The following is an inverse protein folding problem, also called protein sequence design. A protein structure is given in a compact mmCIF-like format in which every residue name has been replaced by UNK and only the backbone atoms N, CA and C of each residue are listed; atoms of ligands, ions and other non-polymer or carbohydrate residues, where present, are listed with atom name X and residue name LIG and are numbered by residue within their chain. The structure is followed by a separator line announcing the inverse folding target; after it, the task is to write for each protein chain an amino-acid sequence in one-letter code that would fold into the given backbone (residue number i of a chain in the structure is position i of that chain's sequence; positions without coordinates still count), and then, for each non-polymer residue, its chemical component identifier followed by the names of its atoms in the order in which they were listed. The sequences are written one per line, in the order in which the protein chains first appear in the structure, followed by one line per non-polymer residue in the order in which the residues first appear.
data_IF_515699621057
#
_entry.id   IF_515699621057
#
_cell.length_a   1.000
_cell.length_b   1.000
_cell.length_c   1.000
_cell.angle_alpha   90.00
_cell.angle_beta   90.00
_cell.angle_gamma   90.00
#
_symmetry.space_group_name_H-M   'P 1'
#
loop_
_entity.id
_entity.type
_entity.pdbx_description
1 polymer ?
#
# COMPACT_ATOMS: atom_id res chain seq x y z
N UNK A 1 22.04 -33.35 18.21
CA UNK A 1 22.38 -32.86 19.44
C UNK A 1 23.64 -31.60 18.90
N UNK A 2 24.67 -31.41 18.13
CA UNK A 2 25.25 -30.35 17.46
C UNK A 2 24.69 -29.44 16.82
N UNK A 3 23.78 -30.36 16.17
CA UNK A 3 22.76 -29.39 14.78
C UNK A 3 21.76 -28.96 15.21
N UNK A 4 21.57 -28.93 16.63
CA UNK A 4 19.88 -28.49 16.99
C UNK A 4 20.39 -27.54 18.28
N UNK A 5 21.51 -27.55 18.55
CA UNK A 5 22.28 -26.53 19.41
C UNK A 5 22.48 -24.99 18.46
N UNK A 6 22.99 -25.69 17.11
CA UNK A 6 23.28 -24.18 16.66
C UNK A 6 22.43 -23.74 15.95
N UNK A 7 21.07 -24.24 15.30
CA UNK A 7 19.69 -24.11 15.09
C UNK A 7 19.28 -23.03 15.89
N UNK A 8 19.01 -23.44 17.11
CA UNK A 8 17.90 -23.04 18.48
C UNK A 8 19.00 -21.53 18.70
N UNK A 9 20.33 -21.93 18.84
CA UNK A 9 21.24 -20.54 18.95
C UNK A 9 21.25 -19.32 17.65
N UNK A 10 21.06 -19.67 16.48
CA UNK A 10 20.25 -19.11 15.83
C UNK A 10 19.42 -18.34 15.74
N UNK A 11 18.51 -19.37 16.02
CA UNK A 11 16.53 -18.82 16.40
C UNK A 11 16.79 -17.72 17.63
N UNK A 12 17.18 -17.87 18.69
CA UNK A 12 17.23 -16.66 19.47
C UNK A 12 17.89 -15.55 19.38
N UNK A 13 19.39 -15.89 18.91
CA UNK A 13 20.21 -14.69 18.02
C UNK A 13 19.33 -13.55 17.40
N UNK A 14 18.30 -14.40 16.22
CA UNK A 14 17.48 -13.60 15.38
C UNK A 14 15.95 -13.06 16.15
N UNK A 15 15.74 -13.28 17.10
CA UNK A 15 14.58 -13.34 18.06
C UNK A 15 15.36 -12.03 19.10
N UNK A 16 16.78 -12.03 19.49
CA UNK A 16 17.14 -10.87 19.60
C UNK A 16 17.26 -9.83 18.71
N UNK A 17 17.86 -9.99 17.76
CA UNK A 17 17.76 -8.82 16.48
C UNK A 17 16.78 -8.22 16.50
N UNK A 18 15.60 -9.01 15.88
CA UNK A 18 14.49 -9.02 15.33
C UNK A 18 13.74 -7.66 17.12
N UNK A 19 13.57 -8.10 18.49
CA UNK A 19 13.39 -7.03 19.34
C UNK A 19 14.17 -5.87 19.45
N UNK A 20 15.86 -6.19 19.12
CA UNK A 20 16.35 -4.86 19.15
C UNK A 20 15.83 -3.78 18.09
N UNK A 21 15.51 -4.02 16.68
CA UNK A 21 15.12 -3.64 15.77
C UNK A 21 13.49 -2.88 15.98
N UNK A 22 13.23 -3.56 16.37
CA UNK A 22 11.47 -3.21 16.63
C UNK A 22 11.72 -2.23 18.27
N UNK A 23 12.25 -2.64 19.12
CA UNK A 23 12.93 -1.83 20.34
C UNK A 23 13.22 -0.29 19.45
N UNK A 24 14.10 -0.37 18.45
CA UNK A 24 14.48 0.90 17.84
C UNK A 24 13.79 1.69 16.98
N UNK A 25 12.85 0.84 16.46
CA UNK A 25 11.38 1.30 15.55
C UNK A 25 10.68 2.24 16.84
N UNK A 26 10.22 1.52 17.69
CA UNK A 26 9.35 1.89 18.49
C UNK A 26 9.70 3.41 19.39
N UNK A 27 11.12 3.71 19.51
CA UNK A 27 11.77 5.08 19.80
C UNK A 27 11.26 6.05 19.35
N UNK A 28 10.38 5.85 17.88
CA UNK A 28 10.52 7.00 17.50
C UNK A 28 9.25 7.00 16.31
N UNK A 29 8.76 8.11 16.38
CA UNK A 29 7.58 8.11 15.50
C UNK A 29 7.92 9.08 13.99
N UNK A 30 9.08 9.23 13.77
CA UNK A 30 9.56 10.70 12.66
C UNK A 30 9.02 9.65 11.64
N UNK A 31 9.26 8.32 11.09
CA UNK A 31 8.70 7.34 10.17
C UNK A 31 7.62 7.62 10.03
N UNK A 32 6.63 7.64 11.04
CA UNK A 32 4.91 7.59 10.99
C UNK A 32 4.93 9.24 10.84
N UNK A 33 5.15 10.11 11.25
CA UNK A 33 5.49 11.85 10.18
C UNK A 33 5.29 11.53 9.09
N UNK A 34 6.73 11.40 9.16
CA UNK A 34 7.27 11.55 6.97
C UNK A 34 5.98 10.72 6.14
N UNK A 35 5.93 9.46 6.50
CA UNK A 35 4.49 8.81 5.99
C UNK A 35 3.11 9.44 5.79
N UNK A 36 2.97 9.51 6.73
CA UNK A 36 2.01 10.56 7.10
C UNK A 36 1.50 11.86 6.07
N UNK A 37 2.72 12.38 6.10
CA UNK A 37 3.03 13.82 5.52
C UNK A 37 3.20 13.32 4.02
N UNK A 38 3.84 12.56 3.78
CA UNK A 38 4.20 11.86 1.94
C UNK A 38 2.50 11.65 1.29
N UNK A 39 2.00 10.61 2.17
CA UNK A 39 0.67 10.10 1.85
C UNK A 39 -0.54 10.74 1.97
N UNK A 40 -0.76 11.48 2.87
CA UNK A 40 -1.92 12.40 2.97
C UNK A 40 -1.57 13.70 2.82
N UNK A 41 -0.45 14.42 3.58
CA UNK A 41 -0.81 15.98 3.01
C UNK A 41 -0.22 16.41 1.45
N UNK A 42 0.44 15.15 1.12
CA UNK A 42 0.59 15.55 -0.40
C UNK A 42 -0.73 15.36 -1.13
N UNK A 43 -1.67 13.95 -0.61
CA UNK A 43 -3.28 14.05 -1.43
C UNK A 43 -4.06 15.47 -1.20
N UNK A 44 -3.82 15.95 0.04
CA UNK A 44 -4.08 17.24 -0.14
C UNK A 44 -4.26 18.37 -0.97
N UNK A 45 -2.87 18.53 -0.88
CA UNK A 45 -2.04 19.39 -1.93
C UNK A 45 -2.39 19.16 -3.30
N UNK A 46 -2.91 18.01 -3.80
CA UNK A 46 -3.69 17.62 -4.71
C UNK A 46 -5.05 18.48 -5.21
N UNK A 47 -5.42 18.99 -4.22
CA UNK A 47 -7.17 19.39 -4.32
C UNK A 47 -6.56 21.06 -5.17
N UNK A 48 -5.38 21.57 -4.48
CA UNK A 48 -5.10 22.98 -5.10
C UNK A 48 -4.68 22.69 -6.87
N UNK A 49 -3.99 21.73 -6.86
CA UNK A 49 -3.64 21.30 -8.41
C UNK A 49 -4.50 20.93 -9.43
N UNK A 50 -5.46 20.01 -8.69
CA UNK A 50 -6.58 19.41 -9.72
C UNK A 50 -8.11 20.10 -8.90
N UNK A 51 -8.31 21.73 -8.72
CA UNK A 51 -9.92 22.14 -7.86
C UNK A 51 -10.62 21.39 -9.22
N UNK A 52 -10.62 21.43 -10.39
CA UNK A 52 -12.11 21.06 -10.96
C UNK A 52 -12.44 19.57 -11.08
N UNK A 53 -11.59 18.68 -10.42
CA UNK A 53 -11.67 17.57 -10.35
C UNK A 53 -11.90 16.97 -8.65
N UNK A 54 -11.38 17.50 -7.69
CA UNK A 54 -11.22 17.09 -6.69
C UNK A 54 -11.60 18.27 -5.60
N UNK A 55 -12.27 19.33 -5.97
CA UNK A 55 -12.70 20.66 -4.78
C UNK A 55 -13.74 19.76 -4.35
N UNK A 56 -15.03 18.48 -5.25
CA UNK A 56 -16.41 18.33 -4.49
C UNK A 56 -15.38 17.33 -3.86
N UNK A 57 -14.50 16.25 -3.85
CA UNK A 57 -14.34 15.36 -2.59
C UNK A 57 -13.19 15.54 -1.16
N UNK A 58 -13.31 17.11 -1.43
CA UNK A 58 -11.99 17.70 -0.35
C UNK A 58 -12.38 17.41 1.09
N UNK A 59 -13.85 17.58 1.56
CA UNK A 59 -14.66 16.45 2.57
C UNK A 59 -13.83 15.49 3.01
N UNK A 60 -14.12 14.72 2.14
CA UNK A 60 -13.79 13.29 2.02
C UNK A 60 -12.58 13.38 2.31
N UNK A 61 -11.50 13.20 1.52
CA UNK A 61 -10.26 13.38 1.73
C UNK A 61 -9.64 14.63 2.58
N UNK A 62 -9.98 15.05 3.53
CA UNK A 62 -9.91 15.43 4.76
C UNK A 62 -10.06 14.38 6.05
N UNK A 63 -11.05 13.88 5.78
CA UNK A 63 -11.88 12.56 6.26
C UNK A 63 -10.96 11.64 6.42
N UNK A 64 -10.17 11.10 5.55
CA UNK A 64 -9.37 10.06 5.16
C UNK A 64 -8.27 10.80 5.58
N UNK A 65 -7.44 11.59 5.81
CA UNK A 65 -6.54 12.25 5.93
C UNK A 65 -6.38 11.85 7.82
N UNK A 66 -7.30 12.81 8.13
CA UNK A 66 -7.72 12.48 9.70
C UNK A 66 -8.12 11.25 10.64
N UNK A 67 -8.71 9.90 9.69
CA UNK A 67 -9.11 9.11 10.41
C UNK A 67 -7.56 8.59 10.01
N UNK A 68 -6.73 8.25 8.87
CA UNK A 68 -5.56 7.72 8.74
C UNK A 68 -4.37 7.94 9.98
N UNK A 69 -4.25 9.58 10.68
CA UNK A 69 -3.55 10.40 11.83
C UNK A 69 -4.51 9.33 12.99
N UNK A 70 -5.72 9.31 13.25
CA UNK A 70 -6.36 8.70 14.88
C UNK A 70 -6.10 7.14 14.17
N UNK A 71 -5.37 6.73 13.56
CA UNK A 71 -5.22 5.04 13.67
C UNK A 71 -3.81 4.96 14.37
N UNK A 72 -3.12 5.80 13.96
CA UNK A 72 -1.44 5.82 14.65
C UNK A 72 -1.37 6.13 16.26
N UNK A 73 -2.67 6.49 16.50
CA UNK A 73 -2.66 6.97 18.22
C UNK A 73 -3.81 6.13 18.80
N UNK A 74 -4.49 5.44 18.11
CA UNK A 74 -5.90 4.27 18.87
C UNK A 74 -4.73 3.11 19.16
N UNK A 75 -5.31 2.56 20.30
CA UNK A 75 -4.61 1.46 20.96
C UNK A 75 -5.14 -0.11 20.42
N UNK A 76 -6.69 0.58 20.06
CA UNK A 76 -6.99 -0.71 18.99
C UNK A 76 -6.64 -0.55 17.87
N UNK A 77 -5.75 -0.15 16.90
CA UNK A 77 -5.41 -0.06 15.66
C UNK A 77 -4.48 -1.52 16.00
N UNK A 78 -4.84 -2.50 14.65
CA UNK A 78 -3.79 -3.23 14.59
C UNK A 78 -2.58 -2.93 13.96
N UNK A 79 -1.76 -2.56 14.93
CA UNK A 79 -0.49 -1.65 14.15
C UNK A 79 0.30 -2.68 14.16
N UNK A 80 1.14 -3.02 13.26
CA UNK A 80 2.65 -3.88 13.38
C UNK A 80 3.42 -3.01 12.71
N UNK A 81 4.27 -3.84 12.67
CA UNK A 81 5.83 -3.52 11.49
C UNK A 81 5.15 -3.44 10.43
N UNK A 82 5.69 -2.22 9.53
CA UNK A 82 5.83 -2.11 8.20
C UNK A 82 6.83 -1.61 7.34
N UNK A 83 7.10 -1.65 6.18
CA UNK A 83 8.19 -1.66 5.48
C UNK A 83 7.95 -0.05 5.48
N UNK A 84 6.90 0.34 5.44
CA UNK A 84 6.82 1.66 5.00
C UNK A 84 7.48 2.62 3.38
N UNK A 85 7.81 1.37 2.87
CA UNK A 85 8.29 1.69 1.65
C UNK A 85 7.97 0.63 0.60
N UNK A 86 7.04 0.01 0.50
CA UNK A 86 6.49 -1.44 0.43
C UNK A 86 5.91 -1.81 -1.26
N UNK A 87 6.95 -1.54 -2.16
CA UNK A 87 6.79 -1.08 -3.34
C UNK A 87 7.86 -2.15 -4.79
N UNK A 88 7.57 -2.29 -5.81
CA UNK A 88 7.96 -3.61 -7.01
C UNK A 88 9.59 -3.20 -6.95
N UNK A 89 9.94 -2.12 -6.38
CA UNK A 89 11.46 -1.45 -6.95
C UNK A 89 12.01 -1.85 -5.93
N UNK A 90 12.03 -2.27 -4.85
CA UNK A 90 12.20 -2.75 -3.17
C UNK A 90 12.17 -4.28 -2.98
N UNK A 91 12.04 -4.56 -3.91
CA UNK A 91 11.88 -6.24 -4.32
C UNK A 91 12.80 -6.99 -4.98
N UNK A 92 13.79 -7.48 -4.61
CA UNK A 92 14.68 -8.34 -5.58
C UNK A 92 13.79 -9.77 -5.72
N UNK A 93 14.54 -9.92 -6.98
CA UNK A 93 14.11 -11.50 -7.24
C UNK A 93 15.69 -12.36 -7.80
N UNK A 94 15.45 -13.39 -7.21
CA UNK A 94 16.41 -14.29 -7.83
C UNK A 94 16.77 -14.39 -8.92
N UNK A 95 18.15 -14.47 -9.63
CA UNK A 95 18.44 -14.37 -11.00
C UNK A 95 18.25 -15.90 -11.67
N UNK A 96 17.15 -16.65 -11.82
CA UNK A 96 16.62 -17.45 -11.88
C UNK A 96 15.18 -17.92 -13.53
N UNK A 97 15.57 -18.85 -13.88
CA UNK A 97 14.42 -19.04 -15.28
C UNK A 97 13.02 -19.37 -14.15
N UNK A 98 12.24 -18.67 -14.68
CA UNK A 98 10.49 -18.25 -14.55
C UNK A 98 10.11 -20.00 -14.93
N UNK A 99 10.41 -21.31 -13.91
CA UNK A 99 9.54 -22.30 -14.69
C UNK A 99 8.08 -22.70 -13.73
N UNK A 100 6.73 -22.92 -14.62
CA UNK A 100 5.60 -23.03 -14.01
C UNK A 100 5.40 -23.44 -12.52
N UNK A 101 4.53 -23.28 -12.17
CA UNK A 101 4.52 -23.73 -10.84
C UNK A 101 5.88 -23.50 -9.67
N UNK A 102 7.35 -22.82 -9.77
CA UNK A 102 8.09 -22.80 -8.79
C UNK A 102 7.99 -21.76 -7.66
N UNK A 103 7.99 -22.25 -6.67
CA UNK A 103 7.96 -21.36 -4.89
C UNK A 103 9.45 -20.39 -5.46
N UNK A 104 9.29 -19.09 -5.58
CA UNK A 104 10.77 -18.39 -5.55
C UNK A 104 10.42 -17.64 -4.43
N UNK A 105 11.94 -17.30 -3.57
CA UNK A 105 12.43 -16.53 -2.77
C UNK A 105 11.93 -14.92 -3.69
N UNK A 106 11.43 -14.05 -2.43
CA UNK A 106 11.56 -12.51 -2.84
C UNK A 106 11.83 -12.26 -2.04
N UNK A 107 13.53 -11.32 -2.00
CA UNK A 107 13.67 -10.76 -0.99
C UNK A 107 13.94 -9.25 -0.55
N UNK A 108 12.83 -8.93 0.13
CA UNK A 108 12.46 -7.78 0.19
C UNK A 108 13.84 -6.88 1.00
N UNK A 109 14.13 -5.51 0.46
CA UNK A 109 15.07 -4.38 1.04
C UNK A 109 15.02 -3.07 0.98
N UNK A 110 15.62 -2.41 1.51
CA UNK A 110 15.58 -1.26 1.81
C UNK A 110 14.51 -0.57 2.83
N UNK A 111 14.58 -0.81 4.11
CA UNK A 111 13.77 -0.88 5.26
C UNK A 111 14.09 0.33 6.16
N UNK A 112 14.37 1.19 5.66
CA UNK A 112 15.38 2.61 5.97
C UNK A 112 13.76 3.42 6.25
N UNK A 113 12.40 3.46 5.48
CA UNK A 113 11.20 3.79 6.16
C UNK A 113 10.41 3.05 7.30
N UNK A 114 10.87 1.90 7.59
CA UNK A 114 10.00 0.54 8.49
C UNK A 114 9.71 1.52 9.85
N UNK A 115 8.65 0.94 10.10
CA UNK A 115 8.07 1.82 11.32
C UNK A 115 6.43 0.69 12.09
N UNK A 116 6.37 0.87 13.09
CA UNK A 116 4.80 0.87 13.32
C UNK A 116 3.54 1.23 13.08
N UNK A 117 2.76 0.53 12.04
CA UNK A 117 2.13 1.22 11.28
C UNK A 117 0.73 0.20 10.80
N UNK A 118 -0.19 0.87 10.06
CA UNK A 118 -1.82 -0.28 9.89
C UNK A 118 -0.74 -0.52 8.04
N UNK A 119 -0.97 -2.33 8.40
CA UNK A 119 -0.78 -2.89 7.12
C UNK A 119 -1.02 -2.63 5.97
N UNK A 120 -2.32 -2.03 5.67
CA UNK A 120 -3.01 -1.21 4.61
C UNK A 120 -2.14 -0.24 3.75
N UNK A 121 -0.65 0.63 5.00
CA UNK A 121 0.13 1.53 3.92
C UNK A 121 0.75 0.57 2.78
N UNK A 122 1.54 -0.62 3.49
CA UNK A 122 2.32 -1.36 2.22
C UNK A 122 1.59 -2.26 1.57
N UNK A 123 0.81 -2.85 1.87
CA UNK A 123 -0.39 -3.03 0.38
C UNK A 123 -0.82 -1.99 -0.42
N UNK A 124 -1.62 -1.19 -0.14
CA UNK A 124 -1.69 -0.02 -1.11
C UNK A 124 -1.32 0.77 -1.81
N UNK A 125 -0.02 0.94 -0.98
CA UNK A 125 1.26 1.12 -1.79
C UNK A 125 1.88 0.49 -3.00
N UNK A 126 1.95 -0.99 -2.58
CA UNK A 126 2.42 -1.97 -3.71
C UNK A 126 0.76 -1.90 -4.85
N UNK A 127 -0.36 -2.58 -4.46
CA UNK A 127 -1.38 -2.28 -5.51
C UNK A 127 -1.06 -1.06 -6.24
N UNK A 128 -1.00 0.05 -5.73
CA UNK A 128 -1.68 1.40 -6.33
C UNK A 128 0.34 1.47 -7.43
N UNK A 129 1.24 1.48 -6.89
CA UNK A 129 2.72 1.22 -7.65
C UNK A 129 2.54 0.82 -9.18
N UNK A 130 1.84 -0.74 -8.59
CA UNK A 130 1.83 -1.52 -9.83
C UNK A 130 0.53 -1.60 -11.14
N UNK A 131 -0.33 -0.67 -10.49
CA UNK A 131 -1.48 0.53 -11.44
C UNK A 131 -0.83 1.55 -12.15
N UNK A 132 0.59 2.69 -11.26
CA UNK A 132 0.47 3.30 -12.21
C UNK A 132 2.05 2.60 -13.00
N UNK A 133 2.16 1.79 -13.17
CA UNK A 133 3.32 1.21 -13.80
C UNK A 133 2.44 1.22 -14.92
N UNK A 134 1.47 -0.20 -14.86
CA UNK A 134 0.01 -0.59 -16.23
C UNK A 134 0.04 0.50 -16.93
N UNK A 135 -0.46 1.95 -16.28
CA UNK A 135 -0.94 3.13 -16.93
C UNK A 135 0.01 3.59 -17.44
N UNK A 136 1.03 4.36 -16.99
CA UNK A 136 2.21 5.36 -17.68
C UNK A 136 2.80 4.46 -18.50
N UNK A 137 3.35 3.55 -18.38
CA UNK A 137 4.52 2.74 -18.71
C UNK A 137 3.38 1.42 -19.57
N UNK A 138 2.27 1.02 -20.04
CA UNK A 138 1.81 0.23 -20.73
C UNK A 138 2.37 -1.18 -20.63
N UNK A 139 2.41 -1.42 -19.06
CA UNK A 139 3.74 -2.54 -18.39
C UNK A 139 2.32 -3.31 -18.05
N UNK A 140 1.50 -4.21 -19.09
CA UNK A 140 0.18 -5.32 -18.87
C UNK A 140 0.94 -5.94 -17.40
N UNK A 141 1.70 -6.41 -17.19
CA UNK A 141 2.36 -7.74 -16.03
C UNK A 141 1.97 -6.69 -14.82
N UNK A 142 1.95 -5.40 -14.74
CA UNK A 142 1.66 -4.18 -13.64
C UNK A 142 -0.01 -4.81 -13.02
N UNK A 143 -1.27 -4.82 -14.35
CA UNK A 143 -1.76 -5.48 -13.96
C UNK A 143 -2.05 -6.90 -13.66
N UNK A 144 -1.28 -7.58 -14.10
CA UNK A 144 -1.19 -8.92 -13.75
C UNK A 144 -0.62 -9.44 -12.08
N UNK A 145 -0.03 -8.46 -11.79
CA UNK A 145 0.66 -8.74 -10.97
C UNK A 145 0.34 -7.79 -9.61
N UNK A 146 -1.21 -6.79 -9.88
CA UNK A 146 -1.62 -6.65 -8.60
C UNK A 146 -3.09 -7.70 -8.51
N UNK A 147 -3.49 -8.04 -9.60
CA UNK A 147 -4.72 -9.28 -9.52
C UNK A 147 -3.95 -10.24 -8.27
N UNK A 148 -2.83 -10.89 -8.72
CA UNK A 148 -1.99 -11.90 -8.47
C UNK A 148 -1.70 -11.62 -7.01
N UNK A 149 -1.06 -10.26 -6.42
CA UNK A 149 -0.72 -10.01 -5.00
C UNK A 149 -1.94 -9.90 -4.37
N UNK A 150 -3.30 -9.68 -4.71
CA UNK A 150 -4.55 -9.19 -4.07
C UNK A 150 -4.96 -10.40 -3.83
N UNK A 151 -5.10 -11.71 -4.62
CA UNK A 151 -5.34 -12.96 -4.21
C UNK A 151 -4.56 -13.86 -3.28
N UNK A 152 -2.73 -13.51 -3.49
CA UNK A 152 -1.89 -13.34 -2.30
C UNK A 152 -2.11 -13.37 -1.24
N UNK A 153 -2.73 -11.57 -1.11
CA UNK A 153 -2.75 -11.42 0.80
C UNK A 153 -3.76 -12.63 1.18
N UNK A 154 -4.93 -12.95 0.54
CA UNK A 154 -5.74 -14.28 1.01
C UNK A 154 -6.95 -13.75 1.79
N UNK A 155 -7.75 -14.21 2.46
CA UNK A 155 -8.89 -13.39 3.14
C UNK A 155 -8.55 -12.63 3.54
N UNK A 156 -8.90 -11.76 3.96
CA UNK A 156 -9.18 -10.18 4.70
C UNK A 156 -10.46 -9.82 5.50
N UNK A 157 -10.27 -8.88 6.60
CA UNK A 157 -11.90 -8.65 7.14
C UNK A 157 -12.40 -7.78 6.01
N UNK A 158 -13.54 -7.27 5.96
CA UNK A 158 -14.41 -6.62 5.53
C UNK A 158 -13.37 -4.85 5.63
N UNK A 159 -12.98 -4.99 6.63
CA UNK A 159 -12.70 -3.41 7.20
C UNK A 159 -11.46 -2.89 6.66
N UNK A 160 -10.36 -4.45 6.94
CA UNK A 160 -9.28 -4.30 6.33
C UNK A 160 -8.87 -4.34 4.87
N UNK A 161 -9.81 -4.83 3.97
CA UNK A 161 -10.10 -4.81 2.61
C UNK A 161 -10.74 -3.24 2.01
N UNK A 162 -11.46 -2.83 2.74
CA UNK A 162 -11.76 -1.48 2.06
C UNK A 162 -10.41 -0.33 2.68
N UNK A 163 -9.48 -0.55 3.96
CA UNK A 163 -8.58 0.50 4.30
C UNK A 163 -7.35 0.15 3.47
N UNK A 164 -7.17 -1.13 2.45
CA UNK A 164 -6.18 -1.49 1.54
C UNK A 164 -6.77 -0.73 0.36
N UNK A 165 -7.98 -0.70 -0.34
CA UNK A 165 -8.60 -0.02 -1.61
C UNK A 165 -8.68 1.53 -0.95
N UNK A 166 -9.05 2.17 0.08
CA UNK A 166 -8.47 3.18 0.27
C UNK A 166 -7.20 3.80 0.12
N UNK A 167 -6.35 3.13 0.56
CA UNK A 167 -4.86 3.23 0.81
C UNK A 167 -4.39 3.39 -0.88
N UNK A 168 -4.76 2.50 -1.85
CA UNK A 168 -4.48 2.44 -3.03
C UNK A 168 -5.23 4.00 -3.92
N UNK A 169 -6.15 4.29 -3.45
CA UNK A 169 -6.46 5.56 -4.14
C UNK A 169 -5.53 6.82 -3.23
N UNK A 170 -5.40 7.07 -2.51
CA UNK A 170 -4.23 7.35 -1.41
C UNK A 170 -3.18 7.73 -2.30
N UNK A 171 -2.62 6.41 -2.49
CA UNK A 171 -1.04 5.93 -3.63
C UNK A 171 -1.60 6.14 -4.70
N UNK A 172 -2.46 6.16 -5.69
CA UNK A 172 -2.26 6.60 -6.76
C UNK A 172 -2.97 8.47 -6.68
N UNK A 173 -3.25 9.53 -5.99
CA UNK A 173 -3.53 10.89 -5.85
C UNK A 173 -1.89 11.00 -5.74
N UNK A 174 -1.48 10.24 -4.48
CA UNK A 174 -0.33 11.06 -3.84
C UNK A 174 0.67 11.07 -4.84
N UNK A 175 1.00 10.11 -5.36
CA UNK A 175 2.46 8.95 -6.38
C UNK A 175 2.33 9.46 -7.54
N UNK A 176 0.81 8.77 -8.21
CA UNK A 176 0.12 8.45 -9.40
C UNK A 176 0.17 10.07 -10.28
N UNK A 177 -0.10 11.62 -9.56
CA UNK A 177 -0.26 12.14 -10.07
C UNK A 177 1.02 13.43 -9.59
N UNK A 178 1.86 12.86 -9.17
CA UNK A 178 3.52 13.39 -9.27
C UNK A 178 4.15 12.68 -10.00
N UNK A 179 3.82 12.19 -10.70
CA UNK A 179 4.53 11.20 -11.76
C UNK A 179 5.33 12.21 -13.09
N UNK A 180 5.49 13.06 -12.56
CA UNK A 180 5.89 14.27 -13.96
C UNK A 180 6.87 13.73 -14.92
N UNK A 181 6.40 13.43 -16.26
CA UNK A 181 7.18 12.80 -17.43
C UNK A 181 6.67 11.29 -17.61
N UNK A 182 6.31 11.11 -16.74
CA UNK A 182 5.57 9.45 -17.20
C UNK A 182 4.21 9.47 -17.65
N UNK A 183 3.75 10.23 -17.57
CA UNK A 183 2.13 10.64 -18.63
C UNK A 183 2.14 12.36 -19.16
N UNK A 184 1.31 12.28 -20.13
CA UNK A 184 0.88 13.15 -20.01
C UNK A 184 0.15 14.27 -19.44
N UNK A 185 -0.65 15.62 -19.84
CA UNK A 185 -1.51 16.48 -18.66
C UNK A 185 -2.89 15.86 -18.55
N UNK A 186 -3.09 14.91 -19.94
CA UNK A 186 -4.68 14.48 -19.95
C UNK A 186 -4.49 13.09 -18.85
N UNK A 187 -3.50 12.14 -18.86
CA UNK A 187 -3.44 11.07 -18.11
C UNK A 187 -3.47 11.35 -16.84
N UNK A 188 -2.22 12.50 -16.60
CA UNK A 188 -2.47 12.84 -15.06
C UNK A 188 -3.84 13.40 -14.43
N UNK A 189 -4.66 14.28 -15.63
CA UNK A 189 -5.84 14.74 -14.81
C UNK A 189 -6.53 13.20 -14.70
N UNK A 190 -6.70 12.33 -16.22
CA UNK A 190 -7.76 10.76 -15.56
C UNK A 190 -6.79 9.70 -14.02
N UNK A 191 -5.41 9.86 -14.15
CA UNK A 191 -4.94 9.45 -12.77
C UNK A 191 -5.97 10.28 -11.41
N UNK A 192 -6.12 11.50 -11.55
CA UNK A 192 -6.32 12.66 -10.48
C UNK A 192 -7.96 12.00 -10.56
N UNK A 193 -8.90 12.07 -11.33
CA UNK A 193 -10.18 11.11 -11.60
C UNK A 193 -10.33 10.16 -10.77
N UNK A 194 -9.58 9.06 -11.49
CA UNK A 194 -9.85 8.07 -10.72
C UNK A 194 -9.16 7.70 -9.55
N UNK A 195 -8.25 8.25 -9.00
CA UNK A 195 -7.76 8.46 -7.83
C UNK A 195 -8.81 8.63 -6.34
N UNK A 196 -9.58 10.32 -6.97
CA UNK A 196 -10.77 10.32 -6.32
C UNK A 196 -11.88 9.50 -6.08
N UNK A 197 -12.32 8.75 -7.54
CA UNK A 197 -13.11 7.78 -7.35
C UNK A 197 -13.16 6.72 -6.70
N UNK A 198 -11.59 6.30 -6.50
CA UNK A 198 -11.48 5.06 -5.82
C UNK A 198 -11.57 5.80 -4.12
N UNK A 199 -11.16 6.98 -3.86
CA UNK A 199 -10.95 7.39 -2.14
C UNK A 199 -12.40 7.38 -2.02
N UNK A 200 -13.09 8.16 -2.82
CA UNK A 200 -14.75 8.33 -2.80
C UNK A 200 -15.42 7.16 -2.50
N UNK A 201 -15.12 6.20 -2.97
CA UNK A 201 -16.10 4.90 -3.06
C UNK A 201 -15.63 4.32 -2.10
N UNK A 202 -14.16 3.82 -1.79
CA UNK A 202 -13.66 3.04 -1.23
C UNK A 202 -14.28 3.49 0.07
N UNK A 203 -14.25 5.07 0.93
CA UNK A 203 -14.63 5.40 1.96
C UNK A 203 -16.49 5.08 2.14
N UNK A 204 -17.13 5.27 1.02
CA UNK A 204 -18.48 4.91 1.24
C UNK A 204 -18.81 3.49 1.20
N UNK A 205 -17.67 2.73 1.20
CA UNK A 205 -18.53 1.15 0.70
C UNK A 205 -18.65 0.93 -0.59
N UNK A 206 -18.58 1.67 -1.38
CA UNK A 206 -19.58 1.21 -2.59
C UNK A 206 -19.36 0.47 -3.74
N UNK A 207 -19.33 -1.10 -2.91
CA UNK A 207 -19.38 -2.74 -3.75
C UNK A 207 -19.60 -2.92 -4.76
N UNK A 208 -20.30 -2.38 -5.59
CA UNK A 208 -21.03 -2.16 -6.44
C UNK A 208 -19.66 -1.28 -8.12
N UNK A 209 -19.20 -0.11 -7.32
CA UNK A 209 -18.58 0.35 -8.50
C UNK A 209 -17.30 -0.17 -8.40
N UNK A 210 -17.06 -0.92 -7.32
CA UNK A 210 -15.16 -2.05 -7.50
C UNK A 210 -15.80 -2.85 -8.08
N UNK A 211 -16.59 -4.08 -8.05
CA UNK A 211 -16.89 -4.70 -8.57
C UNK A 211 -16.81 -4.87 -10.20
N UNK A 212 -16.95 -3.29 -10.71
CA UNK A 212 -16.75 -2.97 -12.37
C UNK A 212 -15.42 -2.25 -12.68
N UNK A 213 -14.56 -2.01 -11.74
CA UNK A 213 -13.03 -1.33 -11.63
C UNK A 213 -11.86 -2.56 -11.75
N UNK A 214 -10.58 -2.09 -12.60
CA UNK A 214 -9.99 -2.60 -12.21
C UNK A 214 -9.54 -3.23 -10.83
N UNK A 215 -10.24 -2.63 -9.56
CA UNK A 215 -10.13 -3.27 -8.57
C UNK A 215 -10.89 -4.16 -7.97
N UNK A 216 -11.58 -5.02 -8.75
CA UNK A 216 -12.34 -5.66 -8.24
C UNK A 216 -12.02 -6.71 -7.42
N UNK A 217 -10.68 -7.37 -8.18
CA UNK A 217 -10.25 -8.69 -7.34
C UNK A 217 -9.61 -8.08 -6.01
N UNK A 218 -9.46 -6.95 -5.25
CA UNK A 218 -9.49 -6.28 -3.76
C UNK A 218 -10.61 -7.21 -3.14
N UNK A 219 -11.48 -7.67 -3.30
CA UNK A 219 -13.00 -8.20 -2.80
C UNK A 219 -13.26 -9.46 -3.09
N UNK A 220 -12.42 -10.12 -4.22
CA UNK A 220 -12.86 -11.42 -4.57
C UNK A 220 -12.83 -12.58 -3.41
N UNK A 221 -12.34 -12.28 -2.54
CA UNK A 221 -12.18 -13.67 -1.40
C UNK A 221 -13.48 -12.77 -0.12
N UNK A 222 -13.65 -11.45 0.10
CA UNK A 222 -14.66 -11.20 1.10
C UNK A 222 -16.31 -11.86 0.66
N UNK A 223 -17.14 -12.23 2.00
CA UNK A 223 -18.28 -12.95 1.53
C UNK A 223 -19.28 -11.89 1.32
N UNK A 224 -20.11 -11.98 0.25
CA UNK A 224 -21.48 -11.03 0.07
C UNK A 224 -22.56 -10.75 0.99
N UNK A 225 -22.65 -9.93 1.42
CA UNK A 225 -23.51 -10.03 2.44
C UNK A 225 -25.15 -9.81 1.50
#
# INVERSE_FOLDING_TARGET
MAREIVQNSLKQKYTQQLSSFNGAIDSSNDMQRLKHWINFDWMIDRVDQFPGILLEAKDTLHLVKNMALKELGDPSADLTLIHGDYHPQNILLEDARLEPASTRALYVIDWENSQVGVPSLDHGGMLGEMYVLWKYKHIDAGLWMLQGYAEGLGPQTEDATWRVALQVGVHLLSFGTLASGWGTTEEVEDMARLARDVIVKAWNRDRSWFDKSDFACLFAGTPQD
#
